data_IF_498426358420
#
_entry.id   IF_498426358420
#
_cell.length_a   1.000
_cell.length_b   1.000
_cell.length_c   1.000
_cell.angle_alpha   90.00
_cell.angle_beta   90.00
_cell.angle_gamma   90.00
#
_symmetry.space_group_name_H-M   'P 1'
#
loop_
_entity.id
_entity.type
_entity.pdbx_description
1 polymer ?
#
# COMPACT_ATOMS: atom_id res chain seq x y z
N UNK A 1 14.70 4.85 15.82
CA UNK A 1 13.69 4.65 14.97
C UNK A 1 12.28 4.88 15.88
N UNK A 2 11.44 5.20 15.66
CA UNK A 2 9.72 5.36 16.07
C UNK A 2 8.96 5.44 15.49
N UNK A 3 7.53 5.27 15.26
CA UNK A 3 6.35 5.52 14.55
C UNK A 3 6.01 6.23 15.20
N UNK A 4 5.35 7.18 14.07
CA UNK A 4 4.29 8.59 14.70
C UNK A 4 3.22 7.95 14.98
N UNK A 5 2.38 9.25 15.86
CA UNK A 5 0.85 9.30 15.63
C UNK A 5 -0.01 9.24 14.56
N UNK A 6 0.79 9.64 13.50
CA UNK A 6 0.64 9.56 12.45
C UNK A 6 0.48 8.01 11.17
N UNK A 7 1.10 7.17 12.39
CA UNK A 7 1.83 5.92 11.42
C UNK A 7 3.12 5.68 10.56
N UNK A 8 3.76 7.30 10.84
CA UNK A 8 4.97 7.65 9.71
C UNK A 8 6.09 6.97 10.31
N UNK A 9 6.97 6.17 9.63
CA UNK A 9 8.31 5.46 10.04
C UNK A 9 8.94 7.06 10.29
N UNK A 10 9.92 7.23 11.75
CA UNK A 10 10.51 8.38 11.73
C UNK A 10 11.97 7.56 12.08
N UNK A 11 13.01 8.18 11.59
CA UNK A 11 14.55 7.60 12.18
C UNK A 11 15.30 9.19 12.29
N UNK A 12 16.19 8.63 13.40
CA UNK A 12 17.35 9.82 13.84
C UNK A 12 18.86 8.39 13.76
N UNK A 13 19.74 9.31 13.40
CA UNK A 13 21.19 8.83 13.95
C UNK A 13 22.07 9.44 13.02
N UNK A 14 23.14 8.91 12.79
CA UNK A 14 24.29 9.13 12.12
C UNK A 14 24.35 9.24 10.92
N UNK A 15 23.57 8.23 10.38
CA UNK A 15 23.27 7.81 8.80
C UNK A 15 22.40 8.89 8.27
N UNK A 16 21.47 9.59 8.96
CA UNK A 16 20.43 10.50 7.94
C UNK A 16 20.99 11.69 7.68
N UNK A 17 20.49 11.71 6.16
CA UNK A 17 20.72 12.96 5.38
C UNK A 17 20.43 14.22 6.17
N UNK A 18 21.15 15.39 6.19
CA UNK A 18 21.12 16.49 7.07
C UNK A 18 20.01 17.40 6.44
N UNK A 19 19.43 17.07 5.46
CA UNK A 19 17.90 17.23 5.15
C UNK A 19 18.22 17.66 3.25
N UNK A 20 16.92 17.73 2.79
CA UNK A 20 16.54 18.41 1.16
C UNK A 20 17.34 19.59 0.85
N UNK A 21 18.15 19.86 0.12
CA UNK A 21 18.22 21.37 -0.44
C UNK A 21 17.36 22.14 -0.52
N UNK A 22 16.93 23.17 0.40
CA UNK A 22 16.49 24.38 0.18
C UNK A 22 15.61 23.77 1.08
N UNK A 23 15.27 22.89 1.94
CA UNK A 23 14.25 22.75 2.36
C UNK A 23 14.18 23.10 4.31
N UNK A 24 13.00 23.01 4.95
CA UNK A 24 12.61 23.24 6.64
C UNK A 24 13.64 22.19 7.11
N UNK A 25 13.93 22.67 8.22
CA UNK A 25 14.81 21.72 9.38
C UNK A 25 14.26 20.65 9.85
N UNK A 26 14.33 19.51 10.50
CA UNK A 26 13.98 18.55 10.78
C UNK A 26 13.34 18.74 12.31
N UNK A 27 12.17 17.69 11.91
CA UNK A 27 11.21 17.72 13.55
C UNK A 27 12.00 16.79 14.33
N UNK A 28 12.04 18.01 15.67
CA UNK A 28 12.92 17.78 16.51
C UNK A 28 13.99 16.35 16.77
N UNK A 29 14.72 16.78 15.60
CA UNK A 29 15.99 16.07 15.14
C UNK A 29 15.63 14.43 14.75
N UNK A 30 13.95 13.90 14.53
CA UNK A 30 13.63 13.13 13.36
C UNK A 30 13.61 13.34 11.80
N UNK A 31 13.72 12.72 11.14
CA UNK A 31 13.72 12.52 9.89
C UNK A 31 12.36 11.81 9.74
N UNK A 32 11.08 12.59 9.32
CA UNK A 32 10.23 11.95 9.32
C UNK A 32 9.44 11.71 7.33
N UNK A 33 9.16 10.07 7.49
CA UNK A 33 9.91 9.25 6.03
C UNK A 33 8.44 9.40 5.36
N UNK A 34 8.21 9.44 4.00
CA UNK A 34 7.12 9.02 3.54
C UNK A 34 6.35 8.38 3.82
N UNK A 35 7.14 7.23 4.26
CA UNK A 35 6.13 5.55 4.49
C UNK A 35 5.91 5.44 6.05
N UNK A 36 4.72 4.80 5.99
CA UNK A 36 3.60 3.98 7.03
C UNK A 36 4.51 3.11 7.44
N UNK A 37 4.53 3.13 8.83
CA UNK A 37 4.78 1.71 9.57
C UNK A 37 4.58 1.04 10.83
N UNK A 38 4.24 -0.10 11.57
CA UNK A 38 4.37 -0.38 12.25
C UNK A 38 5.37 -1.55 13.13
N UNK A 39 5.35 -1.29 14.36
CA UNK A 39 6.57 -2.49 15.45
C UNK A 39 6.10 -3.52 15.43
N UNK A 40 6.09 -4.82 14.93
CA UNK A 40 5.23 -6.31 15.41
C UNK A 40 5.71 -6.67 16.94
N UNK A 41 4.94 -7.55 17.66
CA UNK A 41 5.00 -7.90 18.60
C UNK A 41 6.47 -8.79 19.22
N UNK A 42 7.45 -8.93 18.04
CA UNK A 42 8.77 -9.35 17.87
C UNK A 42 9.89 -8.59 17.73
N UNK A 43 9.49 -6.93 18.02
CA UNK A 43 10.33 -5.94 17.81
C UNK A 43 10.61 -5.71 16.03
N UNK A 44 10.10 -6.53 15.44
CA UNK A 44 10.25 -5.77 13.85
C UNK A 44 9.69 -4.51 13.08
N UNK A 45 10.45 -3.96 12.38
CA UNK A 45 9.32 -2.96 11.89
C UNK A 45 9.30 -3.78 10.47
N UNK A 46 7.60 -3.18 10.30
CA UNK A 46 6.73 -3.76 9.16
C UNK A 46 6.74 -2.85 8.29
N UNK A 47 7.08 -2.45 7.23
CA UNK A 47 6.74 -1.26 6.08
C UNK A 47 5.32 -1.52 5.42
N UNK A 48 4.46 -0.15 5.91
CA UNK A 48 3.17 -0.79 5.77
C UNK A 48 3.04 0.11 4.34
N UNK A 49 4.38 0.75 3.37
CA UNK A 49 3.58 1.50 2.14
C UNK A 49 4.13 3.23 2.21
N UNK A 50 3.48 3.94 1.47
CA UNK A 50 3.62 5.55 1.58
C UNK A 50 2.43 6.29 1.61
N UNK A 51 2.62 7.27 2.74
CA UNK A 51 1.36 7.82 3.40
C UNK A 51 0.99 8.65 2.58
N UNK A 52 1.46 8.75 1.14
CA UNK A 52 0.85 9.36 0.04
C UNK A 52 0.43 8.91 -1.17
N UNK A 53 0.88 7.58 -0.71
CA UNK A 53 0.27 6.42 -2.07
C UNK A 53 -1.62 6.35 -1.94
N UNK A 54 -2.28 7.14 -1.69
CA UNK A 54 -4.04 7.04 -1.36
C UNK A 54 -4.54 6.98 -3.01
N UNK A 55 -5.18 5.66 -2.96
CA UNK A 55 -6.29 6.17 -4.23
C UNK A 55 -7.32 6.61 -3.60
N UNK A 56 -8.02 7.43 -4.53
CA UNK A 56 -9.45 8.75 -4.40
C UNK A 56 -10.35 7.82 -5.21
N UNK A 57 -11.00 7.14 -4.91
CA UNK A 57 -12.67 6.86 -5.85
C UNK A 57 -13.55 6.60 -5.64
N UNK A 58 -14.22 7.75 -6.62
CA UNK A 58 -15.60 7.94 -5.54
C UNK A 58 -15.88 8.73 -4.28
N UNK A 59 -14.97 9.35 -4.38
CA UNK A 59 -14.93 10.47 -3.39
C UNK A 59 -14.47 9.34 -1.76
N UNK A 60 -13.98 8.54 -2.07
CA UNK A 60 -13.32 7.76 -0.64
C UNK A 60 -12.10 7.42 -0.93
N UNK A 61 -11.05 7.40 0.16
CA UNK A 61 -9.89 7.36 0.27
C UNK A 61 -9.76 5.63 0.45
N UNK A 62 -8.81 4.85 -0.46
CA UNK A 62 -8.33 3.62 -0.14
C UNK A 62 -7.28 3.59 -0.25
N UNK A 63 -6.44 2.77 0.53
CA UNK A 63 -5.06 2.61 1.32
C UNK A 63 -4.42 1.11 0.30
N UNK A 64 -4.29 1.35 -0.96
CA UNK A 64 -3.78 0.45 -1.88
C UNK A 64 -2.95 -1.21 -1.16
N UNK A 65 -1.88 -0.12 -0.13
CA UNK A 65 -1.47 -1.29 0.42
C UNK A 65 -1.88 -2.26 1.49
N UNK A 66 -3.29 -1.84 2.28
CA UNK A 66 -4.38 -2.64 2.91
C UNK A 66 -4.55 -3.75 2.32
N UNK A 67 -5.49 -3.07 0.77
CA UNK A 67 -6.13 -3.99 -0.09
C UNK A 67 -5.17 -5.17 -0.53
N UNK A 68 -3.77 -5.06 -0.76
CA UNK A 68 -2.88 -5.61 -0.93
C UNK A 68 -2.45 -6.35 -0.08
N UNK A 69 -2.56 -6.44 1.27
CA UNK A 69 -2.51 -7.30 2.36
C UNK A 69 -3.28 -8.06 2.59
N UNK A 70 -4.87 -7.69 2.34
CA UNK A 70 -5.85 -8.34 2.57
C UNK A 70 -6.18 -9.90 1.37
N UNK A 71 -5.77 -9.03 0.03
CA UNK A 71 -5.55 -9.94 -1.24
C UNK A 71 -4.71 -10.88 -0.92
N UNK A 72 -3.37 -10.59 -0.61
CA UNK A 72 -2.53 -11.50 -0.31
C UNK A 72 -2.58 -12.58 0.58
N UNK A 73 -3.56 -12.71 1.61
CA UNK A 73 -4.33 -13.37 2.72
C UNK A 73 -5.47 -14.80 2.15
N UNK A 74 -5.35 -14.10 1.06
CA UNK A 74 -6.43 -15.40 -0.14
C UNK A 74 -6.03 -16.22 -0.46
N UNK A 75 -6.22 -17.86 -0.41
CA UNK A 75 -5.74 -18.98 -0.79
C UNK A 75 -5.21 -19.00 -2.13
N UNK A 76 -4.13 -19.36 -3.09
CA UNK A 76 -4.20 -18.93 -4.05
C UNK A 76 -3.78 -17.93 -4.58
N UNK A 77 -3.62 -16.84 -4.29
CA UNK A 77 -2.80 -15.48 -4.27
C UNK A 77 -1.35 -16.09 -4.33
N UNK A 78 -0.52 -16.04 -4.79
CA UNK A 78 1.02 -15.88 -4.78
C UNK A 78 1.59 -14.24 -4.94
N UNK A 79 1.18 -13.40 -5.59
CA UNK A 79 1.21 -12.13 -5.07
C UNK A 79 0.50 -11.18 -5.74
N UNK A 80 0.16 -9.95 -5.30
CA UNK A 80 -0.44 -9.22 -6.08
C UNK A 80 0.08 -7.72 -5.93
N UNK A 81 -0.15 -6.89 -6.65
CA UNK A 81 -0.14 -5.35 -6.44
C UNK A 81 -1.53 -4.40 -7.09
N UNK A 82 -1.80 -3.55 -6.08
CA UNK A 82 -2.94 -2.93 -6.08
C UNK A 82 -2.70 -1.21 -6.43
N UNK A 83 -2.96 -0.60 -7.18
CA UNK A 83 -3.32 0.74 -7.52
C UNK A 83 -4.31 1.99 -7.68
N UNK A 84 -4.12 3.18 -7.89
CA UNK A 84 -5.24 3.77 -8.68
C UNK A 84 -4.83 4.19 -10.08
N UNK A 85 -6.12 3.10 -11.31
CA UNK A 85 -5.86 4.08 -12.24
C UNK A 85 -6.85 5.06 -12.69
N UNK A 86 -6.25 6.24 -13.48
CA UNK A 86 -7.43 7.05 -13.76
C UNK A 86 -8.55 6.90 -14.34
N UNK A 87 -9.51 7.09 -13.95
CA UNK A 87 -11.07 6.87 -14.05
C UNK A 87 -12.21 7.77 -14.54
N UNK A 88 -12.63 8.18 -15.86
CA UNK A 88 -13.48 9.31 -15.43
C UNK A 88 -14.86 9.17 -14.80
N UNK A 89 -15.31 8.25 -14.43
CA UNK A 89 -16.40 7.71 -13.10
C UNK A 89 -16.19 8.12 -11.85
N UNK A 90 -14.80 7.29 -11.70
CA UNK A 90 -14.82 7.53 -10.14
C UNK A 90 -13.65 8.34 -9.92
N UNK A 91 -12.63 9.07 -10.65
CA UNK A 91 -11.52 10.08 -10.49
C UNK A 91 -9.85 8.78 -10.30
N UNK A 92 -10.55 7.85 -9.27
CA UNK A 92 -9.51 6.59 -9.78
C UNK A 92 -10.45 5.48 -9.74
N UNK A 93 -9.82 4.20 -10.45
CA UNK A 93 -10.46 2.92 -10.24
C UNK A 93 -9.23 2.46 -9.49
N UNK A 94 -10.26 1.47 -8.16
CA UNK A 94 -8.62 0.45 -7.82
C UNK A 94 -8.90 -0.57 -8.88
N UNK A 95 -7.61 -0.85 -8.88
CA UNK A 95 -6.56 -2.13 -10.27
C UNK A 95 -6.19 -2.88 -9.03
N UNK A 96 -6.32 -4.32 -9.68
CA UNK A 96 -5.60 -5.26 -8.64
C UNK A 96 -4.48 -6.22 -9.79
N UNK A 97 -3.53 -6.11 -9.94
CA UNK A 97 -2.91 -7.28 -10.77
C UNK A 97 -2.40 -8.56 -10.01
N UNK A 98 -2.93 -9.44 -9.92
CA UNK A 98 -2.93 -10.26 -9.19
C UNK A 98 -1.90 -11.92 -10.05
N UNK A 99 -1.05 -12.56 -9.16
CA UNK A 99 -0.16 -13.71 -9.56
C UNK A 99 -0.82 -14.85 -9.13
N UNK A 100 -1.94 -15.64 -9.78
CA UNK A 100 -2.46 -16.76 -8.92
C UNK A 100 -2.07 -18.42 -9.19
N UNK A 101 -2.04 -19.45 -8.57
CA UNK A 101 -1.58 -20.52 -8.62
C UNK A 101 -2.63 -21.23 -9.07
N UNK A 102 -3.84 -22.28 -8.72
CA UNK A 102 -5.04 -22.95 -8.30
C UNK A 102 -5.99 -22.31 -8.00
N UNK A 103 -5.79 -21.22 -8.66
CA UNK A 103 -7.40 -20.17 -7.96
C UNK A 103 -7.69 -19.50 -9.42
N UNK A 104 -9.31 -19.54 -9.47
CA UNK A 104 -9.85 -18.45 -10.60
C UNK A 104 -9.82 -16.80 -9.50
N UNK A 105 -9.52 -15.60 -10.82
CA UNK A 105 -9.83 -14.59 -10.58
C UNK A 105 -11.25 -14.27 -9.94
N UNK A 106 -12.42 -14.79 -10.26
CA UNK A 106 -13.41 -14.49 -10.01
C UNK A 106 -14.00 -15.26 -8.09
N UNK A 107 -13.38 -16.10 -7.62
CA UNK A 107 -13.23 -16.94 -6.37
C UNK A 107 -12.10 -15.57 -5.73
N UNK A 108 -11.52 -15.28 -6.14
CA UNK A 108 -10.88 -14.23 -5.34
C UNK A 108 -10.89 -12.71 -5.18
N UNK A 109 -12.22 -12.52 -6.15
CA UNK A 109 -12.82 -11.57 -6.16
C UNK A 109 -13.83 -11.73 -5.46
N UNK A 110 -14.52 -12.66 -5.36
CA UNK A 110 -15.52 -13.32 -4.29
C UNK A 110 -14.99 -12.93 -2.74
N UNK A 111 -14.28 -13.38 -2.37
CA UNK A 111 -13.43 -13.55 -1.04
C UNK A 111 -12.91 -12.00 -1.03
N UNK A 112 -12.50 -11.33 -1.74
CA UNK A 112 -12.16 -9.84 -1.56
C UNK A 112 -13.08 -9.16 -0.65
N UNK A 113 -14.69 -9.48 -1.75
CA UNK A 113 -15.57 -8.54 -1.54
C UNK A 113 -16.31 -8.79 -0.04
N UNK A 114 -15.60 -9.92 0.41
CA UNK A 114 -15.91 -10.57 1.94
C UNK A 114 -15.32 -9.93 3.17
N UNK A 115 -14.17 -9.95 2.79
CA UNK A 115 -12.89 -8.92 3.58
C UNK A 115 -12.87 -7.62 3.49
N UNK A 116 -12.95 -6.31 2.00
CA UNK A 116 -12.94 -5.17 1.94
C UNK A 116 -14.25 -4.21 2.29
N UNK A 117 -13.72 -3.37 2.07
CA UNK A 117 -15.15 -2.07 2.23
C UNK A 117 -15.03 -2.25 0.63
N UNK A 118 -16.97 -2.13 -0.04
CA UNK A 118 -17.03 -1.62 -1.23
C UNK A 118 -16.24 -0.68 -2.32
N UNK A 119 -15.68 0.08 -1.69
CA UNK A 119 -14.52 1.51 -2.56
C UNK A 119 -13.19 0.24 -2.76
N UNK A 120 -12.80 -0.24 -1.57
CA UNK A 120 -11.52 -1.15 -1.55
C UNK A 120 -11.05 -2.05 -2.50
N UNK A 121 -12.86 -3.25 -2.74
CA UNK A 121 -12.45 -3.95 -3.48
C UNK A 121 -12.29 -3.19 -4.90
N UNK A 122 -11.32 -4.46 -5.89
CA UNK A 122 -11.03 -3.51 -7.13
C UNK A 122 -11.89 -3.49 -7.96
N UNK A 123 -11.97 -2.58 -9.37
CA UNK A 123 -13.16 -2.55 -10.19
C UNK A 123 -12.32 -3.46 -11.18
N UNK A 124 -11.19 -3.37 -11.59
CA UNK A 124 -10.20 -4.05 -12.56
C UNK A 124 -9.40 -5.17 -12.01
N UNK A 125 -9.45 -5.90 -12.08
CA UNK A 125 -8.73 -7.52 -11.73
C UNK A 125 -7.45 -8.15 -13.32
N UNK A 126 -6.61 -8.14 -13.08
CA UNK A 126 -5.40 -8.43 -14.24
C UNK A 126 -4.18 -9.49 -14.01
N UNK A 127 -4.69 -10.68 -14.04
CA UNK A 127 -4.10 -12.04 -13.57
C UNK A 127 -2.71 -11.47 -14.95
N UNK A 128 -1.57 -11.97 -14.25
CA UNK A 128 -0.44 -12.04 -14.46
C UNK A 128 0.32 -12.82 -13.79
N UNK A 129 1.24 -13.57 -15.27
CA UNK A 129 2.25 -14.34 -14.70
C UNK A 129 3.59 -14.02 -13.64
N UNK A 130 3.97 -13.05 -12.94
CA UNK A 130 4.40 -12.37 -12.63
C UNK A 130 4.63 -10.72 -12.24
N UNK A 131 4.69 -10.05 -10.72
CA UNK A 131 4.35 -8.58 -10.78
C UNK A 131 6.04 -8.21 -10.83
N UNK A 132 5.99 -6.54 -11.99
CA UNK A 132 6.89 -6.27 -12.05
C UNK A 132 7.76 -5.25 -11.01
N UNK A 133 8.63 -5.42 -10.06
CA UNK A 133 9.44 -4.07 -9.96
C UNK A 133 9.54 -3.08 -10.16
N UNK A 134 8.55 -2.55 -11.24
CA UNK A 134 9.01 -1.19 -12.11
C UNK A 134 9.22 -0.27 -10.65
N UNK A 135 10.12 0.65 -10.94
CA UNK A 135 10.70 1.44 -10.35
C UNK A 135 10.20 3.02 -10.43
N UNK A 136 8.97 3.04 -9.47
CA UNK A 136 8.08 4.51 -9.71
C UNK A 136 9.24 5.57 -9.40
#
# INVERSE_FOLDING_TARGET
MAIGTDGRIRVRGPMVAAGYHGEAPRDDDWFVTGDLGEIDPAGRLVVLGRADAVIVTGGENVNPMEVDRVLRRIPGVVDVRVYGEPDPQWGQRVVAEVVLADVDVETVSRQARASLRPAEVPRRWEVVPRIDSKLE
#
